data_IF_195931895786
#
_entry.id   IF_195931895786
#
_cell.length_a   1.000
_cell.length_b   1.000
_cell.length_c   1.000
_cell.angle_alpha   90.00
_cell.angle_beta   90.00
_cell.angle_gamma   90.00
#
_symmetry.space_group_name_H-M   'P 1'
#
loop_
_entity.id
_entity.type
_entity.pdbx_description
1 polymer ?
#
# COMPACT_ATOMS: atom_id res chain seq x y z
N UNK A 1 -1.25 18.51 -1.20
CA UNK A 1 -2.26 20.09 -1.28
C UNK A 1 -3.17 20.13 -2.64
N UNK A 2 -4.49 19.13 -2.76
CA UNK A 2 -4.85 19.52 -3.95
C UNK A 2 -6.01 21.33 -3.85
N UNK A 3 -5.07 22.18 -4.11
CA UNK A 3 -5.53 23.51 -4.24
C UNK A 3 -6.41 23.14 -5.75
N UNK A 4 -7.29 23.01 -6.20
CA UNK A 4 -7.92 23.01 -7.28
C UNK A 4 -9.87 22.65 -7.43
N UNK A 5 -10.17 23.45 -6.20
CA UNK A 5 -11.50 23.31 -6.42
C UNK A 5 -12.21 24.56 -5.57
N UNK A 6 -11.55 25.90 -5.53
CA UNK A 6 -12.04 27.14 -5.41
C UNK A 6 -11.21 28.25 -5.90
N UNK A 7 -11.70 28.20 -7.48
CA UNK A 7 -11.58 29.47 -8.11
C UNK A 7 -12.72 29.86 -9.27
N UNK A 8 -13.04 30.84 -9.12
CA UNK A 8 -14.17 32.00 -9.70
C UNK A 8 -14.77 31.39 -10.73
N UNK A 9 -15.86 31.10 -10.08
CA UNK A 9 -17.36 31.18 -10.91
C UNK A 9 -18.32 32.61 -10.10
N UNK A 10 -17.87 33.75 -9.95
CA UNK A 10 -18.42 34.19 -9.20
C UNK A 10 -17.63 35.94 -9.13
N UNK A 11 -18.29 36.22 -10.23
CA UNK A 11 -18.85 38.10 -10.87
C UNK A 11 -19.96 38.09 -11.80
N UNK A 12 -20.90 37.30 -12.28
CA UNK A 12 -21.60 37.95 -12.94
C UNK A 12 -23.12 37.44 -13.23
N UNK A 13 -22.94 36.60 -11.70
CA UNK A 13 -24.13 35.67 -11.23
C UNK A 13 -24.77 36.78 -10.57
N UNK A 14 -24.73 38.27 -9.74
CA UNK A 14 -25.68 38.97 -8.87
C UNK A 14 -26.58 39.56 -9.65
N UNK A 15 -27.51 39.46 -11.03
CA UNK A 15 -28.02 39.97 -11.68
C UNK A 15 -29.16 39.24 -12.09
N UNK A 16 -29.37 38.24 -11.38
CA UNK A 16 -30.56 37.23 -11.47
C UNK A 16 -30.90 35.94 -10.50
N UNK A 17 -30.15 35.95 -9.33
CA UNK A 17 -29.07 35.07 -8.60
C UNK A 17 -30.00 34.21 -7.56
N UNK A 18 -31.37 33.86 -7.59
CA UNK A 18 -32.06 32.70 -6.36
C UNK A 18 -31.80 31.28 -7.11
N UNK A 19 -32.84 31.25 -8.18
CA UNK A 19 -33.25 29.63 -8.78
C UNK A 19 -31.78 29.33 -9.57
N UNK A 20 -30.97 29.85 -9.95
CA UNK A 20 -29.73 29.27 -10.30
C UNK A 20 -28.72 28.95 -9.27
N UNK A 21 -28.62 29.29 -8.13
CA UNK A 21 -28.15 29.11 -6.92
C UNK A 21 -28.86 27.87 -6.83
N UNK A 22 -29.73 27.65 -6.63
CA UNK A 22 -30.50 26.41 -5.95
C UNK A 22 -29.83 25.50 -6.95
N UNK A 23 -29.84 25.87 -8.47
CA UNK A 23 -29.37 24.17 -9.35
C UNK A 23 -28.12 24.09 -9.20
N UNK A 24 -26.96 24.91 -8.73
CA UNK A 24 -26.06 24.90 -8.65
C UNK A 24 -24.90 24.29 -7.39
N UNK A 25 -25.84 24.38 -6.43
CA UNK A 25 -25.79 23.48 -4.87
C UNK A 25 -26.48 21.90 -5.50
N UNK A 26 -27.41 21.94 -6.53
CA UNK A 26 -28.35 20.51 -6.43
C UNK A 26 -27.29 19.80 -7.29
N UNK A 27 -26.54 20.53 -8.01
CA UNK A 27 -25.33 20.21 -9.26
C UNK A 27 -24.12 19.41 -8.50
N UNK A 28 -23.87 20.25 -7.63
CA UNK A 28 -22.43 20.42 -6.81
C UNK A 28 -22.90 18.68 -5.85
N UNK A 29 -24.29 18.73 -5.20
CA UNK A 29 -24.33 17.57 -4.22
C UNK A 29 -24.06 16.45 -5.49
N UNK A 30 -25.26 16.35 -6.54
CA UNK A 30 -25.28 15.09 -7.25
C UNK A 30 -23.67 15.01 -8.03
N UNK A 31 -22.99 15.74 -8.16
CA UNK A 31 -21.68 15.90 -9.02
C UNK A 31 -20.65 15.11 -7.54
N UNK A 32 -20.63 15.52 -6.22
CA UNK A 32 -19.92 15.19 -5.14
C UNK A 32 -20.42 13.51 -4.97
N UNK A 33 -21.75 13.52 -4.70
CA UNK A 33 -22.15 12.35 -4.52
C UNK A 33 -22.00 10.90 -5.96
N UNK A 34 -21.85 11.25 -6.87
CA UNK A 34 -21.31 10.38 -7.99
C UNK A 34 -19.80 10.33 -7.87
N UNK A 35 -19.03 10.94 -7.76
CA UNK A 35 -17.78 10.55 -7.68
C UNK A 35 -17.33 9.81 -6.22
N UNK A 36 -18.17 10.22 -5.00
CA UNK A 36 -17.54 9.77 -4.04
C UNK A 36 -18.49 7.99 -4.59
N UNK A 37 -19.32 8.00 -5.02
CA UNK A 37 -19.76 6.33 -5.37
C UNK A 37 -19.04 5.49 -6.01
N UNK A 38 -18.17 6.42 -7.07
CA UNK A 38 -17.60 5.81 -8.23
C UNK A 38 -16.30 5.59 -7.49
N UNK A 39 -15.77 6.00 -6.67
CA UNK A 39 -14.22 5.37 -5.96
C UNK A 39 -14.57 4.64 -4.70
N UNK A 40 -15.72 4.67 -4.04
CA UNK A 40 -15.67 4.04 -3.33
C UNK A 40 -16.65 2.77 -3.16
N UNK A 41 -17.54 2.80 -4.35
CA UNK A 41 -18.19 1.71 -5.15
C UNK A 41 -17.50 0.06 -4.70
N UNK A 42 -16.07 0.44 -5.56
CA UNK A 42 -15.78 -1.07 -5.82
C UNK A 42 -14.98 -1.67 -4.56
N UNK A 43 -15.39 -1.06 -3.38
CA UNK A 43 -14.84 -1.54 -2.14
C UNK A 43 -16.29 -1.94 -1.65
N UNK A 44 -17.05 -1.23 -1.21
CA UNK A 44 -18.19 -1.96 -0.78
C UNK A 44 -19.04 -2.80 -1.62
N UNK A 45 -18.58 -2.96 -3.14
CA UNK A 45 -19.42 -4.24 -4.25
C UNK A 45 -18.47 -5.34 -3.67
N UNK A 46 -16.99 -4.88 -3.45
CA UNK A 46 -16.21 -5.71 -2.47
C UNK A 46 -16.52 -6.79 -1.53
N UNK A 47 -17.08 -6.19 -0.15
CA UNK A 47 -18.00 -6.56 1.08
C UNK A 47 -19.32 -7.64 0.63
N UNK A 48 -19.90 -6.86 -0.62
CA UNK A 48 -20.96 -7.11 -0.86
C UNK A 48 -20.85 -9.04 -1.70
N UNK A 49 -19.86 -8.78 -2.32
CA UNK A 49 -18.97 -10.03 -2.82
C UNK A 49 -18.43 -10.89 -2.06
N UNK A 50 -18.81 -11.12 -0.74
CA UNK A 50 -18.21 -11.86 0.15
C UNK A 50 -16.66 -11.80 0.20
N UNK A 51 -16.06 -10.46 -0.58
CA UNK A 51 -14.55 -11.05 -0.50
C UNK A 51 -14.18 -10.94 1.15
N UNK A 52 -12.94 -11.78 1.54
CA UNK A 52 -12.29 -11.91 2.49
C UNK A 52 -10.62 -11.72 2.43
N UNK A 53 -10.36 -10.42 3.09
CA UNK A 53 -8.97 -10.03 3.07
C UNK A 53 -8.16 -11.00 4.08
N UNK A 54 -7.38 -11.73 3.33
CA UNK A 54 -6.18 -11.88 4.16
C UNK A 54 -4.58 -11.37 4.46
N UNK A 55 -4.22 -11.71 4.95
CA UNK A 55 -3.38 -10.60 5.78
C UNK A 55 -1.99 -11.60 6.46
N UNK A 56 -0.67 -11.71 6.10
CA UNK A 56 0.10 -12.90 6.84
C UNK A 56 0.26 -11.98 7.77
N UNK A 57 0.71 -12.83 8.73
CA UNK A 57 0.28 -12.68 10.46
C UNK A 57 2.10 -12.34 10.61
N UNK A 58 2.66 -11.79 11.58
CA UNK A 58 3.92 -10.67 11.50
C UNK A 58 4.94 -12.07 11.83
N UNK A 59 4.78 -12.79 13.09
CA UNK A 59 5.57 -14.07 12.78
C UNK A 59 6.10 -14.82 12.26
N UNK A 60 5.20 -14.50 10.87
CA UNK A 60 5.39 -15.46 9.31
C UNK A 60 6.33 -14.51 8.90
N UNK A 61 5.75 -13.01 8.73
CA UNK A 61 6.78 -12.28 8.64
C UNK A 61 8.86 -12.12 8.93
N UNK A 62 8.35 -12.30 10.45
CA UNK A 62 9.64 -12.48 11.21
C UNK A 62 10.37 -14.04 10.80
N UNK A 63 9.43 -14.66 10.87
CA UNK A 63 10.61 -15.90 10.18
C UNK A 63 11.04 -16.31 8.81
N UNK A 64 10.02 -15.36 7.56
CA UNK A 64 10.83 -15.20 6.66
C UNK A 64 12.19 -14.30 6.92
N UNK A 65 11.94 -13.48 7.26
CA UNK A 65 13.19 -12.42 7.19
C UNK A 65 14.84 -12.87 7.63
N UNK A 66 14.34 -13.85 8.81
CA UNK A 66 15.18 -14.22 9.29
C UNK A 66 15.82 -15.66 8.88
N UNK A 67 15.19 -16.76 7.93
CA UNK A 67 15.71 -17.54 6.70
C UNK A 67 16.30 -16.81 5.65
N UNK A 68 15.62 -15.36 5.24
CA UNK A 68 16.41 -14.79 4.00
C UNK A 68 17.78 -14.07 4.80
N UNK A 69 18.10 -13.63 5.72
CA UNK A 69 19.30 -12.82 6.14
C UNK A 69 20.24 -14.26 6.36
N UNK A 70 19.77 -15.47 7.06
CA UNK A 70 20.72 -16.53 7.03
C UNK A 70 21.06 -16.82 5.49
N UNK A 71 20.10 -17.05 4.80
CA UNK A 71 20.55 -17.07 2.81
C UNK A 71 21.44 -16.83 2.30
N UNK A 72 21.14 -15.41 2.65
CA UNK A 72 21.70 -14.17 2.32
C UNK A 72 23.51 -14.39 2.77
N UNK A 73 23.54 -14.62 3.71
CA UNK A 73 24.98 -14.81 4.64
C UNK A 73 25.60 -16.55 4.12
N UNK A 74 24.97 -17.03 4.00
CA UNK A 74 25.61 -18.40 3.41
C UNK A 74 25.92 -18.33 1.98
N UNK A 75 24.97 -17.32 0.95
CA UNK A 75 25.51 -17.20 -0.58
C UNK A 75 26.91 -16.52 -0.43
N UNK A 76 27.12 -15.29 0.62
CA UNK A 76 28.29 -14.58 0.21
C UNK A 76 29.68 -15.17 1.18
N UNK A 77 28.97 -16.39 2.06
CA UNK A 77 30.21 -17.64 2.31
C UNK A 77 30.61 -18.56 1.42
N UNK A 78 29.85 -18.61 0.23
CA UNK A 78 29.64 -19.68 -1.20
C UNK A 78 30.98 -19.28 -1.62
N UNK A 79 32.22 -19.46 -1.56
CA UNK A 79 33.30 -19.43 -2.50
C UNK A 79 32.74 -20.30 -4.17
N UNK A 80 33.21 -19.20 -5.35
CA UNK A 80 32.85 -19.45 -6.99
C UNK A 80 32.68 -21.28 -6.59
N UNK A 81 33.09 -22.18 -6.56
CA UNK A 81 33.06 -23.37 -6.72
C UNK A 81 32.38 -24.43 -5.80
N UNK A 82 31.98 -23.69 -4.60
CA UNK A 82 31.26 -24.51 -3.37
C UNK A 82 30.01 -25.71 -4.78
N UNK A 83 29.80 -26.67 -4.13
CA UNK A 83 29.17 -27.85 -4.89
C UNK A 83 28.37 -28.21 -3.88
N UNK A 84 28.74 -27.71 -2.49
CA UNK A 84 27.56 -28.30 -1.76
C UNK A 84 26.43 -27.83 -1.44
N UNK A 85 25.40 -28.10 -0.67
CA UNK A 85 24.14 -28.33 -0.37
C UNK A 85 24.33 -26.93 0.63
N UNK A 86 23.02 -25.89 0.75
CA UNK A 86 23.03 -24.74 1.36
C UNK A 86 22.57 -25.73 3.17
N UNK A 87 23.56 -25.26 3.81
CA UNK A 87 22.67 -25.24 5.20
C UNK A 87 22.74 -24.43 6.11
N UNK A 88 20.98 -24.24 6.60
CA UNK A 88 20.53 -23.00 7.45
C UNK A 88 20.99 -23.52 9.08
N UNK A 89 21.56 -22.89 9.68
CA UNK A 89 21.46 -22.99 11.08
C UNK A 89 20.43 -22.62 11.76
N UNK A 90 20.35 -22.32 12.74
CA UNK A 90 18.55 -22.03 13.81
C UNK A 90 19.35 -20.59 13.52
N UNK A 91 18.42 -19.11 13.28
CA UNK A 91 18.95 -18.26 13.65
C UNK A 91 19.03 -17.57 14.83
N UNK A 92 19.88 -16.69 15.51
CA UNK A 92 20.52 -16.97 16.64
C UNK A 92 19.25 -14.95 16.75
N UNK A 93 18.91 -14.56 15.76
CA UNK A 93 18.81 -13.17 15.64
C UNK A 93 17.37 -12.63 16.66
N UNK A 94 18.03 -12.70 18.15
CA UNK A 94 16.97 -11.48 18.66
C UNK A 94 16.29 -10.69 18.28
N UNK A 95 16.74 -10.13 17.75
CA UNK A 95 15.83 -8.44 17.17
C UNK A 95 14.60 -8.62 16.38
N UNK A 96 14.70 -9.88 15.73
CA UNK A 96 13.72 -9.72 14.59
C UNK A 96 12.98 -11.27 15.64
N UNK A 97 13.42 -11.88 16.20
CA UNK A 97 12.40 -12.60 16.94
C UNK A 97 11.33 -12.26 17.75
N UNK A 98 11.82 -10.96 18.08
CA UNK A 98 10.54 -10.86 19.86
C UNK A 98 10.52 -9.18 19.41
N UNK A 99 11.35 -8.65 18.33
CA UNK A 99 11.36 -6.88 18.12
C UNK A 99 10.05 -6.56 17.24
N UNK A 100 9.83 -5.44 16.98
CA UNK A 100 8.38 -4.96 16.38
C UNK A 100 9.28 -4.99 14.52
N UNK A 101 8.19 -5.08 13.76
CA UNK A 101 8.38 -5.29 12.49
C UNK A 101 8.70 -3.91 11.80
N UNK A 102 9.75 -3.90 10.88
CA UNK A 102 10.67 -2.68 10.12
C UNK A 102 8.84 -2.17 10.08
N UNK A 103 9.14 -0.74 9.83
CA UNK A 103 7.83 0.27 9.81
C UNK A 103 7.26 0.34 8.32
N UNK A 104 8.60 0.25 7.23
CA UNK A 104 8.16 0.00 5.72
C UNK A 104 7.26 -1.34 5.65
N UNK A 105 7.35 -2.32 6.25
CA UNK A 105 6.36 -3.70 6.50
C UNK A 105 4.65 -2.92 7.07
N UNK A 106 5.01 -2.39 7.61
CA UNK A 106 3.48 -2.16 8.16
C UNK A 106 2.72 -0.63 7.00
N UNK A 107 3.74 0.13 6.81
CA UNK A 107 2.93 0.70 5.15
C UNK A 107 2.74 -0.25 4.38
N UNK A 108 3.58 -1.11 3.65
CA UNK A 108 3.28 -1.92 2.46
C UNK A 108 1.90 -2.65 2.79
N UNK A 109 1.64 -3.11 4.34
CA UNK A 109 0.00 -3.84 4.47
C UNK A 109 -0.88 -3.08 3.95
N UNK A 110 -0.73 -1.33 3.91
CA UNK A 110 -1.74 -0.30 3.46
C UNK A 110 -2.14 -0.28 2.16
N UNK A 111 -0.99 -1.14 1.26
CA UNK A 111 -1.11 -0.76 -0.25
C UNK A 111 -1.42 -2.48 -0.85
N UNK A 112 -2.27 -2.86 -0.80
CA UNK A 112 -2.46 -4.33 -1.38
C UNK A 112 -2.11 -4.54 -2.95
N UNK A 113 -2.21 -2.72 -3.75
CA UNK A 113 -1.72 -2.80 -5.10
C UNK A 113 -0.39 -3.21 -5.57
N UNK A 114 0.51 -3.03 -4.08
CA UNK A 114 2.22 -3.36 -4.10
C UNK A 114 2.21 -4.78 -4.55
N UNK A 115 1.42 -5.93 -3.70
CA UNK A 115 1.39 -7.16 -3.99
C UNK A 115 1.21 -7.58 -5.35
N UNK A 116 2.09 -8.72 -6.01
CA UNK A 116 1.88 -9.28 -7.60
C UNK A 116 1.19 -10.35 -7.43
N UNK A 117 0.27 -10.81 -6.14
CA UNK A 117 -0.54 -11.85 -6.08
C UNK A 117 -2.14 -10.86 -6.21
N UNK A 118 -2.18 -9.71 -6.35
CA UNK A 118 -3.42 -9.09 -5.99
C UNK A 118 -3.98 -8.45 -7.39
N UNK A 119 -5.07 -8.50 -8.04
CA UNK A 119 -5.93 -8.03 -8.83
C UNK A 119 -5.74 -6.50 -8.71
N UNK A 120 -4.93 -5.56 -10.04
CA UNK A 120 -4.53 -4.17 -10.02
C UNK A 120 -3.11 -4.05 -9.81
N UNK A 121 -2.64 -4.77 -9.65
CA UNK A 121 -1.36 -4.59 -8.95
C UNK A 121 -0.35 -3.54 -9.46
N UNK A 122 0.20 -2.55 -8.95
CA UNK A 122 1.16 -1.59 -9.19
C UNK A 122 2.11 -1.65 -8.65
N UNK A 123 3.45 -2.59 -9.05
CA UNK A 123 4.56 -2.80 -8.70
C UNK A 123 5.51 -1.65 -9.03
N UNK A 124 4.94 -0.73 -9.88
CA UNK A 124 6.17 0.23 -10.69
C UNK A 124 6.25 1.42 -10.08
N UNK A 125 5.50 1.81 -8.82
CA UNK A 125 5.41 2.77 -8.12
C UNK A 125 6.62 3.15 -7.36
N UNK A 126 6.87 4.42 -7.41
CA UNK A 126 8.36 5.11 -6.87
C UNK A 126 8.22 4.57 -5.19
N UNK A 127 6.63 5.43 -4.66
CA UNK A 127 6.82 4.95 -2.82
C UNK A 127 6.62 3.38 -2.76
N UNK A 128 6.82 2.47 -3.33
CA UNK A 128 6.97 1.14 -2.97
C UNK A 128 8.69 0.78 -3.04
N UNK A 129 9.22 1.13 -4.32
CA UNK A 129 10.49 1.03 -4.26
C UNK A 129 11.51 1.69 -2.82
N UNK A 130 10.90 3.18 -2.65
CA UNK A 130 11.19 3.97 -1.53
C UNK A 130 11.10 2.91 -0.36
N UNK A 131 9.92 2.22 -0.32
CA UNK A 131 10.04 1.31 1.24
C UNK A 131 10.69 0.13 1.19
N UNK A 132 11.05 -0.30 0.26
CA UNK A 132 12.05 -1.61 -0.10
C UNK A 132 13.48 -1.29 0.02
N UNK A 133 13.87 0.02 -0.28
CA UNK A 133 14.91 0.42 0.36
C UNK A 133 15.38 1.13 1.54
N UNK A 134 14.39 1.08 2.16
CA UNK A 134 13.79 1.78 3.64
C UNK A 134 14.65 0.19 4.51
N UNK A 135 13.28 -0.79 4.09
CA UNK A 135 13.35 -2.34 4.39
C UNK A 135 15.15 -2.80 4.11
N UNK A 136 15.34 -2.68 3.54
CA UNK A 136 16.81 -3.27 3.38
C UNK A 136 17.59 -2.98 3.99
N UNK A 137 18.04 -1.37 4.56
CA UNK A 137 18.80 -1.18 5.84
C UNK A 137 18.53 -2.05 6.95
N UNK A 138 17.54 -2.16 7.64
CA UNK A 138 16.85 -2.72 8.32
C UNK A 138 16.86 -4.33 8.53
N UNK A 139 17.40 -4.82 7.45
CA UNK A 139 17.76 -6.57 7.35
C UNK A 139 18.97 -6.49 7.91
#
# INVERSE_FOLDING_TARGET
>A
IAAGAAAGAGVDLLVGGLTLGAAAIAGAIAGGALQTARSYGNRLLGKLKGQRELTVDDSVLRLLALRQKQLVQALDLRGHAALESIQLATPEDKSWREGKLPQALDKARAHPQWSSLNPGKRQEQAERQEQIEILAQDL
#
